data_IF_420499130866
#
_entry.id   IF_420499130866
#
_cell.length_a   1.000
_cell.length_b   1.000
_cell.length_c   1.000
_cell.angle_alpha   90.00
_cell.angle_beta   90.00
_cell.angle_gamma   90.00
#
_symmetry.space_group_name_H-M   'P 1'
#
loop_
_entity.id
_entity.type
_entity.pdbx_description
1 polymer ?
#
# COMPACT_ATOMS: atom_id res chain seq x y z
N UNK A 1 -3.65 11.47 -9.05
CA UNK A 1 -4.21 10.55 -10.68
C UNK A 1 -5.67 10.20 -10.29
N UNK A 2 -6.30 10.79 -11.13
CA UNK A 2 -7.63 11.10 -11.51
C UNK A 2 -8.25 9.59 -11.81
N UNK A 3 -7.24 8.98 -13.14
CA UNK A 3 -8.37 8.31 -13.78
C UNK A 3 -8.24 6.41 -13.53
N UNK A 4 -7.68 6.63 -12.18
CA UNK A 4 -7.28 4.96 -11.59
C UNK A 4 -9.37 4.95 -11.04
N UNK A 5 -9.70 5.92 -10.72
CA UNK A 5 -11.72 6.10 -10.74
C UNK A 5 -12.41 6.47 -11.84
N UNK A 6 -11.60 7.18 -12.64
CA UNK A 6 -12.53 7.49 -14.04
C UNK A 6 -12.85 6.37 -14.63
N UNK A 7 -11.76 5.60 -15.01
CA UNK A 7 -11.92 4.40 -16.19
C UNK A 7 -13.15 3.56 -15.56
N UNK A 8 -13.60 3.28 -14.49
CA UNK A 8 -14.63 2.13 -14.22
C UNK A 8 -15.71 2.03 -14.58
N UNK A 9 -16.79 3.14 -15.03
CA UNK A 9 -17.80 3.11 -16.10
C UNK A 9 -17.58 2.67 -17.14
N UNK A 10 -16.20 2.66 -17.73
CA UNK A 10 -15.99 2.24 -19.50
C UNK A 10 -15.28 0.57 -19.03
N UNK A 11 -15.71 -0.46 -17.71
CA UNK A 11 -15.24 -1.61 -18.22
C UNK A 11 -16.34 -2.31 -17.80
N UNK A 12 -16.04 -3.65 -18.90
CA UNK A 12 -17.32 -4.58 -18.90
C UNK A 12 -17.28 -5.55 -17.81
N UNK A 13 -16.28 -5.56 -17.16
CA UNK A 13 -15.83 -6.58 -15.61
C UNK A 13 -14.59 -6.10 -15.23
N UNK A 14 -14.93 -6.65 -13.72
CA UNK A 14 -13.73 -5.99 -12.92
C UNK A 14 -13.73 -7.49 -11.64
N UNK A 15 -12.30 -7.26 -11.34
CA UNK A 15 -11.98 -8.48 -10.49
C UNK A 15 -12.52 -8.24 -9.19
N UNK A 16 -12.62 -8.66 -8.06
CA UNK A 16 -13.19 -8.40 -6.76
C UNK A 16 -12.24 -7.27 -6.26
N UNK A 17 -10.87 -7.29 -6.11
CA UNK A 17 -10.00 -6.34 -5.50
C UNK A 17 -10.35 -4.84 -6.06
N UNK A 18 -10.73 -5.06 -7.12
CA UNK A 18 -10.80 -3.26 -8.39
C UNK A 18 -11.83 -2.91 -7.88
N UNK A 19 -13.03 -3.49 -7.80
CA UNK A 19 -14.37 -3.64 -7.36
C UNK A 19 -14.62 -2.74 -6.17
N UNK A 20 -14.27 -3.73 -4.73
CA UNK A 20 -14.23 -3.26 -3.89
C UNK A 20 -13.33 -1.72 -3.35
N UNK A 21 -12.44 -1.88 -3.76
CA UNK A 21 -11.39 -0.19 -3.80
C UNK A 21 -11.70 0.41 -4.81
N UNK A 22 -12.48 0.25 -5.87
CA UNK A 22 -13.12 1.09 -6.34
C UNK A 22 -11.84 1.87 -7.23
N UNK A 23 -11.16 1.41 -7.95
CA UNK A 23 -10.18 1.78 -8.20
C UNK A 23 -9.64 0.90 -9.19
N UNK A 24 -9.11 1.30 -10.85
CA UNK A 24 -8.72 0.43 -11.41
C UNK A 24 -7.33 0.83 -12.11
N UNK A 25 -5.90 0.27 -12.05
CA UNK A 25 -4.67 0.81 -12.16
C UNK A 25 -4.34 -0.45 -13.94
N UNK A 26 -5.29 -1.30 -13.75
CA UNK A 26 -4.29 -2.03 -14.69
C UNK A 26 -5.87 -2.60 -15.67
N UNK A 27 -5.42 -2.39 -17.05
CA UNK A 27 -6.59 -2.98 -17.75
C UNK A 27 -6.44 -4.05 -18.81
N UNK A 28 -7.25 -5.08 -19.00
CA UNK A 28 -6.64 -6.07 -19.61
C UNK A 28 -8.09 -6.80 -20.40
N UNK A 29 -7.90 -7.63 -21.42
CA UNK A 29 -8.93 -7.88 -22.39
C UNK A 29 -9.37 -9.48 -22.07
N UNK A 30 -10.53 -9.58 -22.06
CA UNK A 30 -10.90 -11.17 -21.97
C UNK A 30 -11.78 -11.51 -22.85
N UNK A 31 -11.63 -12.61 -23.57
CA UNK A 31 -12.93 -13.02 -24.87
C UNK A 31 -14.16 -13.57 -23.94
N UNK A 32 -15.32 -13.07 -24.37
CA UNK A 32 -16.78 -13.70 -23.47
C UNK A 32 -17.42 -14.79 -24.07
N UNK A 33 -18.39 -15.01 -24.00
CA UNK A 33 -18.75 -16.14 -24.26
C UNK A 33 -19.25 -16.27 -25.74
N UNK A 34 -19.68 -15.49 -26.32
CA UNK A 34 -19.85 -15.42 -28.17
C UNK A 34 -18.47 -14.64 -28.81
N UNK A 35 -17.73 -14.88 -28.57
CA UNK A 35 -16.33 -14.16 -28.85
C UNK A 35 -16.11 -12.60 -28.54
N UNK A 36 -16.80 -12.04 -28.02
CA UNK A 36 -17.14 -10.42 -27.98
C UNK A 36 -15.92 -10.20 -26.80
N UNK A 37 -14.98 -9.19 -27.59
CA UNK A 37 -14.15 -8.48 -26.74
C UNK A 37 -14.79 -8.00 -25.28
N UNK A 38 -13.28 -8.44 -24.22
CA UNK A 38 -14.40 -7.65 -23.35
C UNK A 38 -13.39 -6.83 -22.57
N UNK A 39 -13.32 -5.50 -21.60
CA UNK A 39 -12.62 -4.57 -21.48
C UNK A 39 -12.74 -5.19 -20.14
N UNK A 40 -11.80 -5.56 -19.19
CA UNK A 40 -11.64 -6.21 -17.91
C UNK A 40 -10.82 -5.02 -16.89
N UNK A 41 -10.87 -4.64 -16.03
CA UNK A 41 -10.31 -4.00 -14.91
C UNK A 41 -9.61 -4.85 -13.44
N UNK A 42 -8.49 -4.73 -13.33
CA UNK A 42 -7.75 -4.84 -11.85
C UNK A 42 -7.29 -4.06 -11.40
N UNK A 43 -6.85 -3.66 -10.06
CA UNK A 43 -5.97 -3.44 -9.16
C UNK A 43 -4.98 -4.00 -8.40
N UNK A 44 -3.93 -3.90 -8.96
CA UNK A 44 -2.36 -4.26 -8.84
C UNK A 44 -1.78 -3.80 -7.81
N UNK A 45 -1.91 -2.56 -7.19
CA UNK A 45 -1.54 -2.05 -6.41
C UNK A 45 -1.62 -2.92 -5.51
N UNK A 46 -2.92 -3.65 -4.50
CA UNK A 46 -3.27 -4.76 -3.82
C UNK A 46 -2.50 -5.68 -3.70
N UNK A 47 -1.94 -6.02 -4.74
CA UNK A 47 -1.13 -7.43 -5.28
C UNK A 47 0.46 -6.68 -4.90
N UNK A 48 0.73 -5.76 -5.53
CA UNK A 48 1.73 -4.93 -5.26
C UNK A 48 2.35 -4.91 -3.66
N UNK A 49 1.21 -4.33 -3.01
CA UNK A 49 1.35 -4.44 -1.41
C UNK A 49 1.47 -5.51 -0.92
N UNK A 50 0.56 -6.46 -0.78
CA UNK A 50 0.80 -7.78 -0.04
C UNK A 50 1.85 -8.00 -0.67
N UNK A 51 2.19 -8.70 -1.79
CA UNK A 51 3.43 -9.69 -2.51
C UNK A 51 4.80 -9.23 -1.79
N UNK A 52 4.86 -7.09 -1.80
CA UNK A 52 6.09 -7.18 -1.14
C UNK A 52 6.36 -7.36 0.54
N UNK A 53 5.15 -7.38 1.29
CA UNK A 53 5.08 -8.30 2.57
C UNK A 53 5.85 -9.55 2.71
N UNK A 54 4.82 -10.50 1.86
CA UNK A 54 4.72 -11.39 1.67
C UNK A 54 5.99 -12.30 1.31
N UNK A 55 7.11 -11.19 -0.26
CA UNK A 55 8.30 -11.92 -0.53
C UNK A 55 9.36 -11.20 0.55
N UNK A 56 9.77 -10.23 0.89
CA UNK A 56 10.30 -9.56 2.32
C UNK A 56 10.73 -10.26 3.83
N UNK A 57 9.21 -10.39 3.78
CA UNK A 57 9.15 -10.91 5.79
C UNK A 57 9.43 -12.43 5.43
N UNK A 58 10.33 -12.87 5.82
CA UNK A 58 10.36 -14.36 6.00
C UNK A 58 9.58 -15.12 6.71
N UNK A 59 8.77 -14.73 7.66
CA UNK A 59 7.98 -15.21 8.59
C UNK A 59 6.34 -14.23 9.17
N UNK A 60 5.44 -14.15 8.40
CA UNK A 60 4.65 -12.93 8.16
C UNK A 60 3.51 -13.78 9.51
N UNK A 61 3.50 -14.73 9.93
CA UNK A 61 2.55 -15.37 10.87
C UNK A 61 3.63 -14.50 12.36
N UNK A 62 4.85 -14.76 12.65
CA UNK A 62 5.64 -13.82 13.64
C UNK A 62 5.50 -12.54 13.57
N UNK A 63 5.58 -11.91 11.91
CA UNK A 63 5.64 -10.74 12.27
C UNK A 63 4.83 -9.48 12.38
N UNK A 64 3.39 -10.28 11.56
CA UNK A 64 2.29 -9.12 11.32
C UNK A 64 0.95 -9.65 11.27
N UNK A 65 1.30 -11.33 11.44
CA UNK A 65 -0.77 -12.09 11.03
C UNK A 65 -1.14 -11.71 12.82
N UNK A 66 -2.12 -11.79 13.39
CA UNK A 66 -2.84 -11.34 14.34
C UNK A 66 -2.88 -9.89 15.32
N UNK A 67 -1.89 -9.22 14.55
CA UNK A 67 -1.50 -7.71 14.98
C UNK A 67 -2.27 -6.57 14.21
N UNK A 68 -2.41 -5.73 14.90
CA UNK A 68 -2.53 -4.31 14.17
C UNK A 68 -1.61 -3.98 13.23
N UNK A 69 -2.08 -3.13 12.30
CA UNK A 69 -1.51 -2.79 11.14
C UNK A 69 -1.59 -0.93 10.89
N UNK A 70 -0.85 -0.30 10.55
CA UNK A 70 -1.21 0.80 10.29
C UNK A 70 -0.85 1.37 9.03
N UNK A 71 -1.69 2.04 8.91
CA UNK A 71 -1.98 2.73 7.40
C UNK A 71 -1.30 4.33 7.29
N UNK A 72 -0.82 5.45 6.54
CA UNK A 72 -0.42 6.53 6.67
C UNK A 72 -1.01 7.12 5.37
N UNK A 73 -2.04 7.96 5.63
CA UNK A 73 -2.63 8.97 4.15
C UNK A 73 -3.98 8.18 4.16
N UNK A 74 -4.55 9.37 3.68
CA UNK A 74 -6.31 9.33 2.62
C UNK A 74 -6.55 8.83 1.42
N UNK A 75 -5.57 8.89 0.55
CA UNK A 75 -5.09 8.62 -0.68
C UNK A 75 -5.70 7.23 -1.26
N UNK A 76 -5.47 6.92 -2.68
CA UNK A 76 -6.04 5.48 -3.63
C UNK A 76 -5.26 4.78 -3.14
N UNK A 77 -3.84 4.34 -2.64
CA UNK A 77 -3.12 3.58 -2.46
C UNK A 77 -3.03 3.40 -0.66
N UNK A 78 -3.66 4.61 0.02
CA UNK A 78 -4.32 4.08 1.42
C UNK A 78 -5.33 2.68 0.88
N UNK A 79 -6.31 3.12 0.33
CA UNK A 79 -7.55 2.30 -0.10
C UNK A 79 -7.06 0.93 -0.59
N UNK A 80 -6.46 0.85 -1.46
CA UNK A 80 -5.19 -0.37 -1.80
C UNK A 80 -4.48 -1.15 -0.75
N UNK A 81 -4.06 0.03 0.56
CA UNK A 81 -3.50 -0.53 1.46
C UNK A 81 -4.16 -1.36 2.70
N UNK A 82 -5.49 -0.90 2.89
CA UNK A 82 -7.02 -1.28 3.99
C UNK A 82 -6.79 -2.44 3.41
N UNK A 83 -7.43 -2.87 2.04
CA UNK A 83 -7.99 -3.81 1.11
C UNK A 83 -6.89 -4.97 1.66
N UNK A 84 -5.92 -5.24 1.32
CA UNK A 84 -5.09 -5.73 0.91
C UNK A 84 -4.53 -6.45 2.45
N UNK A 85 -4.31 -5.53 3.58
CA UNK A 85 -4.42 -5.23 5.37
C UNK A 85 -5.48 -6.18 5.95
N UNK A 86 -6.75 -5.78 5.22
CA UNK A 86 -7.93 -6.54 5.81
C UNK A 86 -8.35 -7.86 4.97
N UNK A 87 -8.38 -8.54 4.08
CA UNK A 87 -8.81 -9.48 3.21
C UNK A 87 -7.55 -10.47 2.92
N UNK A 88 -6.39 -10.02 3.20
CA UNK A 88 -4.81 -11.05 2.39
C UNK A 88 -3.85 -11.12 4.00
N UNK A 89 -3.99 -9.64 4.58
CA UNK A 89 -2.82 -9.68 5.25
C UNK A 89 -2.86 -10.30 6.48
N UNK A 90 -4.59 -10.87 7.36
CA UNK A 90 -4.82 -11.79 8.61
C UNK A 90 -4.36 -10.36 10.01
N UNK A 91 -4.43 -9.31 9.84
CA UNK A 91 -4.48 -8.38 10.83
C UNK A 91 -5.48 -8.11 11.27
N UNK A 92 -5.23 -7.80 12.27
CA UNK A 92 -6.43 -7.75 13.49
C UNK A 92 -7.51 -6.02 13.57
N UNK A 93 -7.04 -4.79 13.71
CA UNK A 93 -7.19 -3.61 13.69
C UNK A 93 -6.78 -2.89 12.31
N UNK A 94 -6.95 -1.96 11.88
CA UNK A 94 -5.98 -1.34 10.86
C UNK A 94 -6.19 0.21 11.63
N UNK A 95 -5.14 1.11 11.94
CA UNK A 95 -4.96 2.61 12.25
C UNK A 95 -4.75 3.08 11.29
N UNK A 96 -5.55 4.17 10.97
CA UNK A 96 -5.23 5.29 10.04
C UNK A 96 -5.00 6.34 10.78
N UNK A 97 -4.05 6.83 9.89
CA UNK A 97 -3.68 8.52 10.27
C UNK A 97 -3.32 9.40 9.06
N UNK A 98 -4.25 10.38 9.12
CA UNK A 98 -3.88 11.28 8.04
C UNK A 98 -4.52 12.28 8.25
N UNK A 99 -3.56 13.62 7.62
CA UNK A 99 -3.91 15.01 8.20
C UNK A 99 -5.63 15.50 7.65
N UNK A 100 -6.16 15.08 6.79
CA UNK A 100 -7.33 15.84 6.25
C UNK A 100 -8.49 14.67 6.96
N UNK A 101 -9.27 15.45 8.25
CA UNK A 101 -10.65 14.79 8.58
C UNK A 101 -11.68 14.10 7.34
N UNK A 102 -11.87 15.16 6.48
CA UNK A 102 -12.82 14.43 5.18
C UNK A 102 -12.31 13.44 4.88
N UNK A 103 -11.32 13.53 4.15
CA UNK A 103 -10.75 11.81 3.38
C UNK A 103 -11.18 11.30 4.18
N UNK A 104 -10.24 11.38 5.65
CA UNK A 104 -10.69 9.93 6.72
C UNK A 104 -12.10 9.47 6.94
N UNK A 105 -13.16 10.44 6.50
CA UNK A 105 -14.37 10.31 6.81
C UNK A 105 -14.93 9.23 5.63
N UNK A 106 -14.07 10.07 4.21
CA UNK A 106 -14.30 9.57 3.19
C UNK A 106 -14.00 7.65 3.09
N UNK A 107 -12.73 7.25 3.67
CA UNK A 107 -12.04 6.20 3.58
C UNK A 107 -12.91 4.95 4.58
N UNK A 108 -13.10 5.60 5.25
CA UNK A 108 -14.50 4.91 6.09
C UNK A 108 -15.15 4.44 5.96
N UNK A 109 -16.35 5.51 5.50
CA UNK A 109 -17.46 5.18 5.15
C UNK A 109 -17.40 4.55 3.68
N UNK A 110 -16.51 4.58 2.69
CA UNK A 110 -16.38 3.60 1.17
C UNK A 110 -15.96 2.34 1.70
N UNK A 111 -14.73 1.79 2.38
CA UNK A 111 -14.36 0.82 3.07
C UNK A 111 -15.32 0.06 3.82
N UNK A 112 -16.31 0.44 4.45
CA UNK A 112 -17.43 0.38 4.78
C UNK A 112 -18.03 -0.51 3.96
N UNK A 113 -18.95 0.74 3.01
CA UNK A 113 -19.62 0.06 2.03
C UNK A 113 -19.41 -0.92 1.60
N UNK A 114 -18.28 -1.31 1.20
CA UNK A 114 -17.36 -2.01 0.13
C UNK A 114 -17.06 -3.28 1.17
N UNK A 115 -17.40 -3.23 2.33
CA UNK A 115 -17.18 -5.09 2.83
C UNK A 115 -15.51 -5.06 3.14
N UNK A 116 -14.93 -3.93 3.32
CA UNK A 116 -13.86 -3.98 4.16
C UNK A 116 -12.98 -3.14 5.11
N UNK A 117 -14.25 -2.67 5.72
CA UNK A 117 -13.75 -1.20 6.48
C UNK A 117 -14.43 -2.21 8.39
N UNK A 118 -14.15 -2.90 8.50
CA UNK A 118 -14.21 -3.41 9.46
C UNK A 118 -13.00 -3.65 10.27
N UNK A 119 -12.95 -3.30 11.27
CA UNK A 119 -11.83 -3.08 12.52
C UNK A 119 -10.85 -1.44 11.98
N UNK A 120 -11.43 -1.08 11.08
CA UNK A 120 -10.60 0.11 10.28
C UNK A 120 -10.95 1.46 11.09
N UNK A 121 -10.18 1.80 12.09
CA UNK A 121 -10.01 2.63 13.55
C UNK A 121 -9.00 4.20 12.72
N UNK A 122 -9.66 5.13 12.73
CA UNK A 122 -9.35 6.68 12.89
C UNK A 122 -8.54 6.67 14.08
N UNK A 123 -7.10 7.46 14.05
CA UNK A 123 -6.29 7.53 15.35
C UNK A 123 -6.14 9.09 15.19
N UNK A 124 -6.70 9.99 15.88
CA UNK A 124 -7.09 11.51 15.66
C UNK A 124 -5.91 12.21 16.26
N UNK A 125 -5.48 11.97 17.39
CA UNK A 125 -4.82 12.28 18.84
C UNK A 125 -3.26 11.72 18.97
N UNK A 126 -2.94 12.16 19.43
CA UNK A 126 -1.69 11.53 19.85
C UNK A 126 -1.91 10.79 21.55
N UNK A 127 -2.94 11.24 22.16
CA UNK A 127 -3.38 10.80 23.59
C UNK A 127 -3.84 9.57 23.01
N UNK A 128 -4.57 9.03 21.97
CA UNK A 128 -5.33 7.97 21.76
C UNK A 128 -4.07 6.59 21.58
N UNK A 129 -2.45 7.17 20.77
CA UNK A 129 -1.68 5.77 20.86
C UNK A 129 -1.26 5.40 21.89
N UNK A 130 -1.27 5.59 22.68
CA UNK A 130 -0.89 5.13 24.84
C UNK A 130 -1.71 3.70 24.79
N UNK A 131 -3.29 3.97 24.32
CA UNK A 131 -4.24 2.91 24.67
C UNK A 131 -4.00 1.84 23.54
N UNK A 132 -3.36 1.76 22.47
CA UNK A 132 -3.56 0.78 21.06
C UNK A 132 -2.23 0.19 21.33
N UNK A 133 -1.87 -1.29 20.41
CA UNK A 133 -1.08 -2.20 20.56
C UNK A 133 -0.22 -1.61 19.37
N UNK A 134 1.18 -2.30 19.61
CA UNK A 134 2.22 -1.83 18.31
C UNK A 134 2.44 -2.62 17.01
N UNK A 135 1.85 -1.58 15.85
CA UNK A 135 1.19 -2.44 14.80
C UNK A 135 2.62 -3.62 13.99
N UNK A 136 1.90 -4.82 13.36
CA UNK A 136 2.96 -5.72 12.92
C UNK A 136 3.25 -4.73 11.48
N UNK A 137 2.43 -4.42 10.92
CA UNK A 137 2.44 -4.12 9.38
C UNK A 137 2.42 -3.10 9.34
N UNK A 138 3.18 -2.15 8.48
CA UNK A 138 2.92 -0.44 8.35
C UNK A 138 3.05 -0.19 6.98
N UNK A 139 2.04 0.85 6.42
CA UNK A 139 2.09 1.03 4.92
C UNK A 139 1.73 2.59 4.81
N UNK A 140 3.18 3.19 4.28
CA UNK A 140 2.66 4.63 3.86
C UNK A 140 2.42 4.61 2.78
N UNK A 141 1.32 5.34 3.01
CA UNK A 141 0.64 6.51 1.48
C UNK A 141 0.67 8.02 1.36
N UNK A 142 1.98 8.25 1.66
CA UNK A 142 2.10 9.76 1.53
C UNK A 142 3.12 10.14 1.10
N UNK A 143 3.69 11.57 0.04
CA UNK A 143 4.36 11.81 -0.29
C UNK A 143 5.81 11.84 0.80
N UNK A 144 7.15 11.84 0.09
CA UNK A 144 8.39 12.19 1.42
C UNK A 144 8.35 13.83 1.23
N UNK A 145 7.57 14.78 1.63
CA UNK A 145 7.56 16.10 2.17
C UNK A 145 7.37 16.53 3.72
N UNK A 146 8.26 17.78 3.89
CA UNK A 146 8.38 18.01 5.24
C UNK A 146 7.16 19.04 5.05
N UNK A 147 6.07 18.60 6.74
CA UNK A 147 5.10 19.27 7.39
C UNK A 147 4.91 20.61 7.01
N UNK A 148 4.26 21.19 6.57
CA UNK A 148 3.84 22.80 6.62
C UNK A 148 2.17 23.29 7.27
N UNK A 149 1.70 22.27 7.72
CA UNK A 149 0.28 22.45 8.29
C UNK A 149 0.50 22.06 9.99
N UNK A 150 -0.34 22.32 10.76
CA UNK A 150 -0.36 22.21 12.24
C UNK A 150 -1.19 20.32 11.83
N UNK A 151 -2.32 20.11 10.95
CA UNK A 151 -2.65 18.59 10.59
C UNK A 151 -1.42 18.25 10.10
N UNK A 152 -0.89 18.27 9.10
CA UNK A 152 0.07 17.48 8.58
C UNK A 152 1.61 17.56 9.87
N UNK A 153 1.84 18.50 11.29
CA UNK A 153 3.01 18.03 11.84
C UNK A 153 2.22 16.85 12.81
N UNK A 154 0.98 16.97 13.46
CA UNK A 154 0.44 16.30 13.89
C UNK A 154 -0.03 14.63 13.50
N UNK A 155 -0.61 14.76 12.48
CA UNK A 155 -0.16 13.49 11.57
C UNK A 155 1.02 12.57 11.36
N UNK A 156 2.13 13.05 11.57
CA UNK A 156 3.41 12.88 11.35
C UNK A 156 4.08 12.51 13.12
N UNK A 157 3.15 13.05 13.78
CA UNK A 157 3.74 13.06 15.37
C UNK A 157 3.03 11.61 15.95
N UNK A 158 1.98 11.26 15.37
CA UNK A 158 1.11 10.50 15.80
C UNK A 158 1.49 9.10 15.04
N UNK A 159 1.58 9.34 13.77
CA UNK A 159 2.59 8.04 12.60
C UNK A 159 4.32 7.23 13.51
N UNK A 160 4.32 8.33 13.98
CA UNK A 160 5.64 8.59 14.11
C UNK A 160 5.79 7.66 15.79
N UNK A 161 4.76 8.02 16.71
CA UNK A 161 4.48 8.12 18.07
C UNK A 161 4.49 6.20 17.98
N UNK A 162 3.12 5.81 16.90
CA UNK A 162 2.97 4.64 16.91
C UNK A 162 3.94 3.46 16.30
N UNK A 163 5.10 3.89 15.30
CA UNK A 163 6.22 3.43 14.84
C UNK A 163 6.98 3.37 15.91
N UNK A 164 7.17 4.37 16.94
CA UNK A 164 8.16 4.56 18.31
C UNK A 164 7.55 3.09 19.38
N UNK A 165 6.54 2.78 19.55
CA UNK A 165 5.71 2.07 20.73
C UNK A 165 7.00 0.98 21.47
N UNK A 166 6.80 1.11 22.23
CA UNK A 166 7.54 -0.42 22.60
C UNK A 166 7.36 -1.86 22.15
N UNK A 167 7.73 -2.99 22.05
CA UNK A 167 7.72 -4.29 21.59
C UNK A 167 8.39 -4.86 20.19
N UNK A 168 7.77 -5.86 19.74
CA UNK A 168 8.17 -6.30 18.55
C UNK A 168 7.94 -5.48 17.32
N UNK A 169 8.94 -5.39 16.67
CA UNK A 169 9.14 -4.40 15.59
C UNK A 169 8.38 -5.23 14.11
N UNK A 170 8.16 -4.54 13.63
CA UNK A 170 6.97 -5.44 12.19
C UNK A 170 7.86 -5.14 11.14
N UNK A 171 7.15 -4.88 9.70
CA UNK A 171 7.56 -4.55 8.98
C UNK A 171 6.75 -2.94 8.38
N UNK A 172 7.49 -2.09 7.50
CA UNK A 172 7.35 -0.56 7.41
C UNK A 172 7.57 -0.72 5.67
N UNK A 173 5.86 -0.90 4.75
CA UNK A 173 6.50 -0.77 3.47
C UNK A 173 6.14 0.89 3.45
N UNK A 174 6.95 1.48 2.37
CA UNK A 174 6.75 2.86 2.08
C UNK A 174 6.59 2.85 0.74
N UNK A 175 5.15 3.02 0.31
CA UNK A 175 4.93 3.49 -1.56
C UNK A 175 5.46 4.36 -1.91
N UNK A 176 5.90 5.17 -0.97
CA UNK A 176 6.81 6.61 -1.93
C UNK A 176 8.26 5.89 -2.42
N UNK A 177 8.56 6.46 -3.99
CA UNK A 177 9.50 5.75 -4.51
C UNK A 177 10.34 6.96 -5.68
N UNK A 178 9.17 8.33 -5.77
CA UNK A 178 9.75 8.90 -6.54
C UNK A 178 9.73 10.55 -5.82
N UNK A 179 10.83 11.01 -5.41
CA UNK A 179 12.17 11.26 -6.53
C UNK A 179 13.07 9.83 -5.68
N UNK A 180 13.26 9.51 -4.52
CA UNK A 180 14.12 8.41 -4.23
C UNK A 180 13.16 7.26 -3.48
N UNK A 181 13.50 5.98 -3.49
CA UNK A 181 12.79 5.42 -2.38
C UNK A 181 13.36 5.29 -0.97
N UNK A 182 14.72 6.39 -0.75
CA UNK A 182 15.14 6.23 0.67
C UNK A 182 14.44 7.45 1.47
N UNK A 183 13.67 7.73 1.76
CA UNK A 183 12.72 9.15 2.71
C UNK A 183 12.83 8.72 3.63
N UNK A 184 12.72 10.31 4.48
CA UNK A 184 12.78 10.40 5.63
C UNK A 184 11.79 9.08 6.41
N UNK A 185 10.74 8.47 6.36
CA UNK A 185 9.88 7.75 6.70
C UNK A 185 10.44 6.30 6.91
N UNK A 186 11.14 6.18 6.00
CA UNK A 186 12.48 4.92 5.65
C UNK A 186 13.54 5.23 6.62
N UNK A 187 13.91 6.12 6.99
CA UNK A 187 15.03 6.39 7.95
C UNK A 187 14.68 6.25 9.59
N UNK A 188 13.39 6.58 9.61
CA UNK A 188 12.86 6.95 10.70
C UNK A 188 12.62 5.41 11.09
N UNK A 189 12.00 4.64 10.61
CA UNK A 189 11.23 3.27 10.79
C UNK A 189 12.84 2.44 11.37
N UNK A 190 14.21 2.43 10.14
CA UNK A 190 14.85 1.88 10.19
C UNK A 190 15.88 2.29 11.81
N UNK A 191 15.73 3.50 11.88
CA UNK A 191 16.45 3.70 13.46
C UNK A 191 15.87 3.66 14.42
N UNK A 192 14.52 3.20 14.23
CA UNK A 192 13.51 2.06 15.65
C UNK A 192 13.62 0.67 15.54
N UNK A 193 14.16 0.10 14.61
CA UNK A 193 14.28 -1.22 14.32
C UNK A 193 13.44 -2.03 13.29
N UNK A 194 12.45 -1.43 12.47
CA UNK A 194 11.84 -2.05 11.72
C UNK A 194 12.18 -2.27 10.40
N UNK A 195 11.36 -3.71 10.15
CA UNK A 195 12.22 -4.58 8.48
C UNK A 195 11.34 -3.05 7.91
N UNK A 196 12.49 -2.67 6.92
CA UNK A 196 11.93 -1.54 5.90
C UNK A 196 12.17 -1.93 4.37
N UNK A 197 10.78 -2.06 3.92
CA UNK A 197 10.52 -2.47 2.43
C UNK A 197 10.07 -1.63 1.74
N UNK A 198 11.25 -0.97 0.77
CA UNK A 198 11.20 -0.04 -0.28
C UNK A 198 9.83 0.11 -1.28
N UNK A 199 9.24 1.20 -1.86
CA UNK A 199 8.24 1.39 -2.51
C UNK A 199 8.70 0.71 -4.10
N UNK A 200 9.72 0.77 -4.48
CA UNK A 200 9.91 -0.21 -5.42
C UNK A 200 10.00 -1.72 -5.54
N UNK A 201 9.28 -2.14 -4.09
CA UNK A 201 8.94 -3.76 -4.29
C UNK A 201 7.78 -3.49 -4.89
N UNK A 202 7.08 -2.78 -4.00
CA UNK A 202 5.25 -2.73 -4.20
C UNK A 202 5.58 -2.48 -5.91
N UNK A 203 6.22 -1.64 -6.45
CA UNK A 203 6.19 -0.90 -8.02
C UNK A 203 6.45 -2.22 -8.39
N UNK A 204 6.92 -3.26 -8.30
CA UNK A 204 8.28 -4.82 -9.01
C UNK A 204 6.62 -5.28 -9.04
N UNK A 205 6.26 -5.38 -8.00
CA UNK A 205 5.00 -6.72 -7.66
C UNK A 205 3.85 -6.37 -8.45
N UNK A 206 3.26 -4.88 -8.49
CA UNK A 206 2.15 -4.85 -9.04
C UNK A 206 2.33 -4.84 -10.45
N UNK A 207 3.70 -4.53 -11.21
CA UNK A 207 4.01 -4.76 -12.65
C UNK A 207 3.82 -5.92 -12.90
N UNK A 208 4.69 -6.86 -11.90
CA UNK A 208 4.85 -8.75 -12.60
C UNK A 208 3.03 -8.61 -12.74
N UNK A 209 2.19 -8.78 -11.84
CA UNK A 209 1.07 -8.84 -12.01
C UNK A 209 -0.04 -8.32 -13.21
N UNK A 210 0.24 -7.65 -13.62
CA UNK A 210 0.15 -6.47 -14.51
C UNK A 210 0.71 -7.29 -15.97
N UNK A 211 1.98 -8.05 -15.92
CA UNK A 211 2.19 -8.85 -16.97
C UNK A 211 1.84 -10.06 -17.32
N UNK A 212 0.94 -10.82 -15.81
CA UNK A 212 0.37 -11.78 -15.94
C UNK A 212 -0.91 -11.85 -16.39
N UNK A 213 -1.87 -10.83 -16.43
CA UNK A 213 -3.33 -10.22 -16.96
C UNK A 213 -2.63 -10.06 -18.60
N UNK A 214 -1.91 -9.47 -19.16
CA UNK A 214 -1.49 -9.25 -20.49
C UNK A 214 -0.83 -10.18 -21.09
N UNK A 215 0.02 -11.34 -20.52
CA UNK A 215 0.84 -11.95 -21.44
C UNK A 215 0.56 -13.55 -21.20
N UNK A 216 -0.17 -13.73 -20.18
CA UNK A 216 -1.12 -14.98 -19.96
C UNK A 216 -0.06 -15.81 -18.63
N UNK A 217 1.44 -15.45 -18.87
CA UNK A 217 2.25 -16.07 -17.80
C UNK A 217 2.12 -16.14 -16.51
N UNK A 218 2.36 -17.07 -15.92
CA UNK A 218 2.73 -17.47 -14.37
C UNK A 218 4.16 -16.48 -14.01
N UNK A 219 4.22 -16.41 -12.52
CA UNK A 219 5.24 -15.53 -12.17
C UNK A 219 6.44 -15.93 -12.31
N UNK A 220 6.37 -17.32 -12.52
CA UNK A 220 7.22 -18.37 -12.99
C UNK A 220 8.53 -18.71 -13.63
N UNK A 221 7.05 -17.86 -15.00
CA UNK A 221 8.08 -17.60 -16.46
C UNK A 221 8.00 -15.92 -16.11
N UNK A 222 7.99 -15.17 -15.72
CA UNK A 222 8.07 -13.47 -15.40
C UNK A 222 9.64 -13.33 -15.41
N UNK A 223 10.49 -12.41 -15.88
CA UNK A 223 11.96 -12.40 -15.17
C UNK A 223 12.05 -11.30 -13.89
N UNK A 224 11.75 -12.23 -13.05
CA UNK A 224 11.63 -10.93 -11.96
C UNK A 224 13.17 -10.72 -11.49
N UNK A 225 13.81 -11.19 -11.30
CA UNK A 225 15.58 -10.92 -11.16
C UNK A 225 15.57 -9.69 -11.99
N UNK A 226 15.43 -9.81 -13.21
CA UNK A 226 15.78 -9.08 -14.41
C UNK A 226 15.09 -7.72 -14.43
N UNK A 227 13.96 -7.79 -13.80
CA UNK A 227 13.18 -6.39 -13.42
C UNK A 227 13.49 -6.07 -12.18
N UNK A 228 14.05 -7.05 -11.03
CA UNK A 228 15.09 -6.10 -9.47
C UNK A 228 15.89 -5.35 -9.61
N UNK A 229 16.64 -6.11 -10.77
CA UNK A 229 18.06 -5.83 -11.37
C UNK A 229 17.91 -4.23 -12.20
N UNK A 230 16.97 -4.57 -12.99
CA UNK A 230 16.53 -2.72 -13.97
C UNK A 230 16.08 -1.75 -12.97
N UNK A 231 15.41 -1.96 -12.19
CA UNK A 231 15.04 -1.15 -11.19
C UNK A 231 15.86 -0.24 -10.07
N UNK A 232 16.60 -1.37 -10.09
CA UNK A 232 18.41 -0.99 -8.80
C UNK A 232 19.10 -0.28 -9.62
N UNK A 233 19.49 -0.71 -10.86
CA UNK A 233 20.30 0.26 -11.54
C UNK A 233 19.59 1.97 -12.11
N UNK A 234 18.10 1.85 -12.37
CA UNK A 234 17.48 2.99 -12.24
C UNK A 234 17.44 4.09 -11.32
N UNK A 235 17.04 3.26 -9.73
CA UNK A 235 17.56 3.79 -8.41
C UNK A 235 18.72 4.34 -8.57
N UNK A 236 19.95 3.81 -8.51
CA UNK A 236 21.32 4.05 -8.48
C UNK A 236 21.57 5.38 -9.20
N UNK A 237 20.75 5.35 -10.56
CA UNK A 237 21.50 6.49 -11.57
C UNK A 237 21.12 7.22 -11.26
N UNK A 238 19.57 7.56 -11.20
CA UNK A 238 18.73 8.81 -9.97
C UNK A 238 19.54 9.34 -9.21
N UNK A 239 19.51 8.44 -7.99
CA UNK A 239 21.04 9.14 -6.92
C UNK A 239 21.99 10.01 -7.21
N UNK A 240 23.18 9.28 -8.51
CA UNK A 240 24.25 9.78 -8.91
C UNK A 240 24.03 10.91 -9.88
N UNK A 241 22.44 11.07 -10.18
CA UNK A 241 22.42 12.12 -10.89
C UNK A 241 21.79 13.60 -10.38
N UNK A 242 21.75 13.42 -8.93
CA UNK A 242 21.57 14.80 -7.66
C UNK A 242 22.47 14.73 -6.61
N UNK A 243 23.68 14.13 -6.78
CA UNK A 243 25.03 14.48 -6.55
C UNK A 243 25.59 15.71 -7.50
#
# INVERSE_FOLDING_TARGET
MPNKVAILPHLDMMTDECRDVGACNTVFLRTGKNNQRLLCGTNTDVIGIRDSFLQSVADPAAVFHNRPALVIGGGGAARSAIYALRKWMRVTTIYLVNRDADEVRTVLRDCAARGYGAGLRHVATLAEVDALETPGAVVACVPDLEPRTDAEREARSIADALMARPGPKGAVLDMCYNPTPFTRLVAVAQAQGWQVILGTEAMIWQGLEQDKYWTGKSVSELPVAKVREAIAARVAKRLASKL
#
